data_IF_699289091574
#
_entry.id   IF_699289091574
#
_cell.length_a   1.000
_cell.length_b   1.000
_cell.length_c   1.000
_cell.angle_alpha   90.00
_cell.angle_beta   90.00
_cell.angle_gamma   90.00
#
_symmetry.space_group_name_H-M   'P 1'
#
loop_
_entity.id
_entity.type
_entity.pdbx_description
1 polymer ?
#
# COMPACT_ATOMS: atom_id res chain seq x y z
N UNK A 1 4.03 -11.43 -18.60
CA UNK A 1 3.97 -11.14 -17.14
C UNK A 1 3.43 -12.65 -16.35
N UNK A 2 4.11 -13.15 -15.51
CA UNK A 2 3.66 -14.69 -15.19
C UNK A 2 3.93 -14.90 -13.65
N UNK A 3 2.27 -15.05 -13.04
CA UNK A 3 1.94 -14.67 -11.98
C UNK A 3 1.14 -16.59 -11.47
N UNK A 4 2.35 -16.11 -9.92
CA UNK A 4 2.17 -18.02 -9.33
C UNK A 4 1.48 -17.36 -8.33
N UNK A 5 0.14 -17.82 -7.42
CA UNK A 5 -0.50 -17.91 -6.25
C UNK A 5 -0.85 -18.95 -5.82
N UNK A 6 -0.23 -18.69 -4.69
CA UNK A 6 -0.89 -19.27 -3.13
C UNK A 6 -1.27 -18.52 -2.23
N UNK A 7 -1.89 -19.15 -1.37
CA UNK A 7 -3.11 -18.37 -0.41
C UNK A 7 -2.68 -17.36 0.78
N UNK A 8 -1.24 -17.12 0.90
CA UNK A 8 -0.33 -15.99 1.23
C UNK A 8 0.67 -15.49 0.39
N UNK A 9 0.84 -15.95 -0.92
CA UNK A 9 2.29 -15.33 -1.24
C UNK A 9 1.76 -15.14 -2.92
N UNK A 10 2.23 -13.72 -3.46
CA UNK A 10 1.86 -13.86 -4.69
C UNK A 10 3.65 -13.77 -5.18
N UNK A 11 4.22 -14.16 -6.65
CA UNK A 11 5.29 -14.20 -7.19
C UNK A 11 5.01 -13.80 -8.36
N UNK A 12 5.10 -12.85 -8.72
CA UNK A 12 5.80 -11.99 -10.17
C UNK A 12 7.25 -11.24 -10.34
N UNK A 13 6.79 -11.77 -11.93
CA UNK A 13 8.10 -11.18 -12.78
C UNK A 13 7.77 -10.44 -13.68
N UNK A 14 7.96 -9.11 -13.79
CA UNK A 14 7.94 -8.28 -14.48
C UNK A 14 8.86 -6.99 -15.05
N UNK A 15 8.68 -5.99 -16.17
CA UNK A 15 9.65 -5.04 -15.96
C UNK A 15 10.08 -4.40 -14.66
N UNK A 16 10.45 -4.04 -14.60
CA UNK A 16 11.08 -3.03 -13.18
C UNK A 16 10.50 -1.44 -13.69
N UNK A 17 9.56 -1.05 -12.50
CA UNK A 17 9.35 0.37 -12.63
C UNK A 17 10.53 1.40 -11.58
N UNK A 18 10.17 2.14 -12.17
CA UNK A 18 11.27 3.56 -11.27
C UNK A 18 10.83 3.40 -9.66
N UNK A 19 9.26 3.47 -9.65
CA UNK A 19 8.78 3.76 -8.45
C UNK A 19 8.65 2.69 -7.29
N UNK A 20 9.25 1.02 -8.32
CA UNK A 20 9.51 -0.20 -7.49
C UNK A 20 10.83 0.25 -6.49
N UNK A 21 12.21 0.43 -7.46
CA UNK A 21 13.59 0.60 -7.07
C UNK A 21 13.29 1.43 -5.78
N UNK A 22 12.49 2.61 -5.79
CA UNK A 22 11.95 3.95 -4.63
C UNK A 22 11.61 3.37 -3.33
N UNK A 23 10.52 2.51 -3.68
CA UNK A 23 9.97 1.71 -2.70
C UNK A 23 10.23 0.70 -1.78
N UNK A 24 11.63 -0.44 -3.10
CA UNK A 24 12.59 -1.02 -2.29
C UNK A 24 13.66 -0.40 -1.42
N UNK A 25 14.11 0.57 -1.92
CA UNK A 25 15.24 1.36 -1.07
C UNK A 25 14.34 1.77 0.16
N UNK A 26 13.41 2.18 0.11
CA UNK A 26 12.70 2.40 1.42
C UNK A 26 12.34 1.58 2.44
N UNK A 27 11.31 0.17 2.09
CA UNK A 27 11.09 -0.73 2.42
C UNK A 27 12.76 -1.35 3.44
N UNK A 28 13.48 -1.76 2.63
CA UNK A 28 14.81 -2.09 3.17
C UNK A 28 15.34 -1.47 4.50
N UNK A 29 14.96 -0.08 4.63
CA UNK A 29 15.08 0.35 6.39
C UNK A 29 13.78 -0.35 7.31
N UNK A 30 12.68 -0.37 6.41
CA UNK A 30 11.49 -1.13 8.08
C UNK A 30 12.15 -2.68 8.14
N UNK A 31 12.32 -3.29 6.94
CA UNK A 31 13.24 -4.83 7.21
C UNK A 31 14.20 -4.60 7.73
N UNK A 32 15.50 -4.51 7.79
CA UNK A 32 16.59 -4.05 8.85
C UNK A 32 16.32 -3.79 9.97
N UNK A 33 15.18 -2.73 10.43
CA UNK A 33 15.08 -2.17 11.78
C UNK A 33 13.87 -3.78 11.91
N UNK A 34 13.09 -4.29 11.30
CA UNK A 34 11.86 -5.09 12.01
C UNK A 34 10.94 -4.39 12.03
N UNK A 35 10.54 -3.81 11.57
CA UNK A 35 9.30 -3.28 11.44
C UNK A 35 7.87 -3.43 10.38
N UNK A 36 7.11 -3.70 11.04
CA UNK A 36 6.17 -4.28 10.10
C UNK A 36 5.46 -3.51 9.46
N UNK A 37 5.12 -3.77 7.83
CA UNK A 37 4.63 -2.48 7.36
C UNK A 37 3.62 -3.62 6.19
N UNK A 38 2.97 -2.08 5.35
CA UNK A 38 1.84 -2.94 4.40
C UNK A 38 1.91 -1.60 3.48
N UNK A 39 1.89 -2.02 2.01
CA UNK A 39 1.41 -1.29 0.41
C UNK A 39 0.36 -1.53 0.81
N UNK A 40 -0.32 -0.25 0.67
CA UNK A 40 -1.72 -0.02 0.38
C UNK A 40 -1.78 0.57 -0.94
N UNK A 41 -3.19 1.16 -1.48
CA UNK A 41 -3.93 2.23 -2.36
C UNK A 41 -2.61 1.84 -3.69
N UNK A 42 -2.34 2.88 -4.40
CA UNK A 42 -2.24 3.00 -6.03
C UNK A 42 -0.91 2.39 -6.06
N UNK A 43 -0.04 1.71 -5.41
CA UNK A 43 1.12 1.18 -5.42
C UNK A 43 0.84 -0.55 -6.00
N UNK A 44 -0.20 -0.45 -5.19
CA UNK A 44 -0.77 -2.00 -5.04
C UNK A 44 -1.48 -2.66 -6.51
N UNK A 45 -1.70 -1.73 -7.33
CA UNK A 45 -2.10 -1.68 -8.87
C UNK A 45 -0.87 -1.65 -9.41
N UNK A 46 -0.13 -0.88 -9.52
CA UNK A 46 1.54 -0.44 -9.80
C UNK A 46 2.42 -1.74 -10.10
N UNK A 47 2.29 -2.39 -8.58
CA UNK A 47 3.04 -3.61 -8.26
C UNK A 47 2.30 -4.77 -9.78
N UNK A 48 1.39 -4.99 -9.71
CA UNK A 48 0.68 -6.35 -10.71
C UNK A 48 0.50 -5.76 -12.32
N UNK A 49 1.65 -4.54 -12.46
CA UNK A 49 1.79 -3.78 -13.98
C UNK A 49 0.68 -2.88 -14.47
N UNK A 50 0.04 -2.06 -13.96
CA UNK A 50 -1.18 -1.21 -13.92
C UNK A 50 -0.26 0.38 -14.36
N UNK A 51 -0.36 0.76 -15.85
CA UNK A 51 0.08 1.67 -16.23
C UNK A 51 -0.37 3.18 -15.87
N UNK A 52 0.39 3.44 -14.95
CA UNK A 52 -0.47 4.93 -14.43
C UNK A 52 0.82 5.55 -13.96
N UNK A 53 0.88 6.57 -13.26
CA UNK A 53 1.61 7.86 -13.11
C UNK A 53 1.06 7.59 -11.09
N UNK A 54 2.10 7.68 -10.57
CA UNK A 54 1.70 8.06 -9.12
C UNK A 54 3.15 8.69 -8.47
N UNK A 55 2.63 9.47 -7.65
CA UNK A 55 3.53 10.56 -7.14
C UNK A 55 4.15 10.35 -5.82
N UNK A 56 3.49 9.12 -5.16
CA UNK A 56 2.72 9.00 -3.64
C UNK A 56 2.91 7.35 -3.83
N UNK A 57 3.96 6.50 -2.69
CA UNK A 57 3.54 4.93 -2.24
C UNK A 57 3.20 5.14 -0.88
N UNK A 58 1.80 4.51 -0.72
CA UNK A 58 1.30 4.58 0.36
C UNK A 58 1.73 3.43 1.40
N UNK A 59 1.81 3.35 2.26
CA UNK A 59 2.36 2.36 3.48
C UNK A 59 1.78 2.37 4.96
N UNK A 60 1.03 1.32 5.40
CA UNK A 60 0.61 1.51 6.67
C UNK A 60 1.79 0.88 7.53
N UNK A 61 2.22 1.17 8.40
CA UNK A 61 3.32 0.48 9.16
C UNK A 61 2.81 0.57 10.53
N UNK A 62 3.25 -0.91 11.77
CA UNK A 62 3.22 -1.13 12.71
C UNK A 62 3.03 0.21 13.88
N UNK A 63 2.43 0.69 15.14
CA UNK A 63 2.75 1.34 15.73
C UNK A 63 4.54 0.58 16.58
N UNK A 64 5.16 1.41 16.53
CA UNK A 64 6.34 1.90 17.38
C UNK A 64 6.66 3.07 18.32
N UNK A 65 7.37 2.57 19.55
CA UNK A 65 7.79 3.74 20.23
C UNK A 65 8.94 4.86 19.56
N UNK A 66 8.49 5.96 20.64
CA UNK A 66 9.79 6.99 19.82
C UNK A 66 10.53 6.63 19.59
N UNK A 67 11.91 6.11 20.41
CA UNK A 67 12.81 5.62 20.43
C UNK A 67 13.38 4.36 18.99
N UNK A 68 12.26 3.84 19.04
CA UNK A 68 12.54 3.11 17.52
C UNK A 68 12.40 4.07 15.96
N UNK A 69 11.34 4.80 16.14
CA UNK A 69 11.39 5.37 15.12
C UNK A 69 12.07 6.83 14.74
N UNK A 70 12.76 7.00 15.62
CA UNK A 70 14.46 8.34 16.10
C UNK A 70 14.96 7.45 15.07
N UNK A 71 15.20 6.38 15.69
CA UNK A 71 16.28 5.34 15.21
C UNK A 71 16.01 4.65 13.50
N UNK A 72 14.92 4.86 13.17
CA UNK A 72 14.40 4.93 11.89
C UNK A 72 14.87 6.23 11.06
N UNK A 73 14.11 7.01 11.54
CA UNK A 73 14.52 8.39 10.98
C UNK A 73 15.84 8.43 10.61
N UNK A 74 16.88 8.30 11.44
CA UNK A 74 18.18 8.35 11.32
C UNK A 74 18.60 7.73 10.64
N UNK A 75 18.17 6.26 10.11
CA UNK A 75 18.93 5.59 9.17
C UNK A 75 18.07 6.02 7.95
N UNK A 76 16.83 6.31 7.76
CA UNK A 76 16.22 6.81 6.65
C UNK A 76 16.72 7.98 6.05
N UNK A 77 17.14 8.96 7.02
CA UNK A 77 17.60 10.59 6.26
C UNK A 77 19.25 10.02 5.99
N UNK A 78 19.90 9.22 5.95
CA UNK A 78 21.08 9.04 4.76
C UNK A 78 20.20 9.04 3.48
N UNK A 79 19.57 9.01 2.91
CA UNK A 79 18.93 8.58 1.60
C UNK A 79 17.45 9.77 1.16
N UNK A 80 16.97 9.57 2.08
CA UNK A 80 15.33 10.69 1.96
C UNK A 80 15.58 11.72 3.06
N UNK A 81 15.05 13.03 2.79
CA UNK A 81 14.34 13.57 3.18
C UNK A 81 12.43 13.66 3.98
N UNK A 82 12.31 13.77 4.86
CA UNK A 82 10.78 14.46 5.30
C UNK A 82 10.49 15.04 4.75
N UNK A 83 9.64 15.40 4.01
CA UNK A 83 8.83 17.12 3.57
C UNK A 83 8.24 17.91 4.20
N UNK A 84 7.27 16.91 4.84
CA UNK A 84 6.42 18.04 5.94
C UNK A 84 6.27 17.67 7.34
N UNK A 85 7.50 17.26 7.86
CA UNK A 85 7.28 17.51 9.28
C UNK A 85 9.47 18.24 9.30
N UNK A 86 9.73 18.60 10.47
CA UNK A 86 11.13 19.72 10.56
C UNK A 86 12.16 18.68 11.47
N UNK A 87 11.41 17.13 12.08
CA UNK A 87 12.00 16.77 13.13
C UNK A 87 11.39 15.16 13.22
N UNK A 88 12.11 14.55 13.38
CA UNK A 88 11.82 13.05 14.12
C UNK A 88 10.70 12.91 15.45
N UNK A 89 10.76 14.09 16.06
CA UNK A 89 9.87 14.06 17.27
C UNK A 89 8.13 14.87 16.72
N UNK A 90 8.71 16.08 16.03
CA UNK A 90 7.35 16.16 14.93
C UNK A 90 6.68 15.52 14.54
N UNK A 91 7.29 14.82 13.48
CA UNK A 91 6.54 13.87 12.33
C UNK A 91 5.98 12.63 13.53
N UNK A 92 6.35 12.20 14.84
CA UNK A 92 5.96 11.33 15.93
C UNK A 92 4.58 12.08 16.14
N UNK A 93 5.00 12.95 17.10
CA UNK A 93 4.03 13.20 18.26
C UNK A 93 2.67 14.33 17.27
N UNK A 94 3.42 15.23 16.23
CA UNK A 94 1.97 16.08 15.72
C UNK A 94 1.54 15.19 14.47
N UNK A 95 1.99 14.43 13.80
CA UNK A 95 1.68 13.62 12.74
C UNK A 95 1.22 12.01 12.54
N UNK A 96 2.21 11.31 13.30
CA UNK A 96 1.64 10.00 13.37
C UNK A 96 0.91 9.25 14.46
N UNK A 97 1.07 10.01 15.57
CA UNK A 97 0.31 9.78 17.11
C UNK A 97 -1.10 10.22 16.21
N UNK A 98 -1.33 11.43 15.63
CA UNK A 98 -2.63 11.83 15.27
C UNK A 98 -3.16 11.87 14.36
N UNK A 99 -2.91 10.01 13.42
CA UNK A 99 -3.21 9.74 12.70
C UNK A 99 -2.85 10.36 10.76
N UNK A 100 -2.04 11.28 11.02
CA UNK A 100 -1.93 12.05 10.05
C UNK A 100 -0.34 11.51 9.34
N UNK A 101 -0.66 10.91 7.81
CA UNK A 101 0.85 10.32 7.26
C UNK A 101 1.97 11.74 7.58
N UNK A 102 3.27 10.97 7.54
CA UNK A 102 4.67 11.32 7.17
C UNK A 102 4.70 11.07 5.41
N UNK A 103 5.56 12.15 5.20
CA UNK A 103 5.96 12.00 3.89
C UNK A 103 7.60 11.91 3.63
N UNK A 104 8.14 11.03 3.12
CA UNK A 104 9.62 10.89 2.81
C UNK A 104 9.76 11.16 1.33
N UNK A 105 10.60 11.86 0.31
CA UNK A 105 11.14 11.81 -0.83
C UNK A 105 12.20 11.61 -0.55
N UNK A 106 13.58 10.63 -1.73
CA UNK A 106 14.84 11.62 -2.44
C UNK A 106 15.33 12.45 -2.00
N UNK A 107 16.24 12.71 -1.47
CA UNK A 107 17.23 14.19 -0.93
C UNK A 107 17.22 14.77 -2.03
N UNK A 108 16.57 15.96 -1.84
CA UNK A 108 16.26 17.05 -2.47
C UNK A 108 15.31 17.00 -3.59
N UNK A 109 14.52 15.51 -3.41
CA UNK A 109 13.22 15.74 -4.38
C UNK A 109 12.14 16.24 -3.78
N UNK A 110 10.77 15.90 -4.18
CA UNK A 110 9.54 15.75 -3.63
C UNK A 110 8.80 14.83 -3.95
N UNK A 111 8.79 13.85 -5.54
CA UNK A 111 8.31 13.45 -5.94
C UNK A 111 8.96 12.02 -6.41
N UNK A 112 9.06 10.61 -6.61
CA UNK A 112 8.02 10.08 -5.99
C UNK A 112 7.99 10.44 -4.07
N UNK A 113 7.13 10.43 -3.44
CA UNK A 113 7.16 10.10 -1.89
C UNK A 113 6.49 9.14 -1.59
N UNK A 114 6.97 9.01 -0.44
CA UNK A 114 6.26 7.57 0.53
C UNK A 114 5.43 8.16 1.76
N UNK A 115 4.12 8.01 1.79
CA UNK A 115 3.09 8.22 2.47
C UNK A 115 3.34 6.82 3.51
N UNK A 116 3.86 7.90 4.76
CA UNK A 116 4.47 6.53 5.93
C UNK A 116 3.58 6.63 6.85
N UNK A 117 2.32 6.24 7.65
CA UNK A 117 1.76 6.40 8.50
C UNK A 117 1.07 5.12 9.43
N UNK A 118 0.84 5.22 11.24
CA UNK A 118 0.34 4.36 11.68
C UNK A 118 -1.09 4.08 11.38
N UNK A 119 -1.92 2.90 11.93
CA UNK A 119 -3.04 2.46 11.24
C UNK A 119 -4.08 3.47 12.08
N UNK A 120 -4.96 3.67 11.42
CA UNK A 120 -5.71 4.82 11.97
C UNK A 120 -7.23 4.21 12.60
N UNK A 121 -7.64 2.90 11.74
CA UNK A 121 -8.97 2.18 11.77
C UNK A 121 -8.55 0.46 11.76
N UNK A 122 -10.17 0.04 12.15
CA UNK A 122 -10.02 -1.07 11.89
C UNK A 122 -9.49 -2.05 10.33
N UNK A 123 -9.42 -0.95 9.10
CA UNK A 123 -9.05 -1.46 8.03
C UNK A 123 -7.60 -1.50 7.61
N UNK A 124 -6.86 -0.61 8.46
CA UNK A 124 -5.31 -0.49 8.17
C UNK A 124 -4.97 -1.55 9.34
N UNK A 125 -5.43 -1.52 10.29
CA UNK A 125 -5.24 -2.84 11.06
C UNK A 125 -5.70 -4.50 10.71
N UNK A 126 -6.68 -4.09 9.84
CA UNK A 126 -7.06 -5.42 8.99
C UNK A 126 -5.87 -5.66 8.14
N UNK A 127 -5.13 -4.58 7.47
CA UNK A 127 -4.54 -4.70 6.23
C UNK A 127 -2.82 -5.21 6.80
N UNK A 128 -2.37 -4.77 7.84
CA UNK A 128 -1.22 -4.93 7.93
C UNK A 128 -0.92 -6.15 8.76
N UNK A 129 -2.22 -6.68 9.66
CA UNK A 129 -2.27 -8.47 10.40
C UNK A 129 -3.08 -8.79 8.99
N UNK A 130 -3.03 -9.19 8.23
CA UNK A 130 -3.59 -9.93 6.92
C UNK A 130 -2.63 -9.68 6.28
N UNK A 131 -1.28 -9.18 5.96
CA UNK A 131 -1.19 -9.02 4.49
C UNK A 131 -0.38 -9.98 4.06
N UNK A 132 -0.54 -9.79 2.41
CA UNK A 132 0.35 -10.86 1.20
C UNK A 132 1.68 -10.46 1.58
N UNK A 133 2.09 -11.77 1.21
CA UNK A 133 3.28 -11.47 0.63
C UNK A 133 3.36 -11.09 -0.92
N UNK A 134 4.07 -10.66 -1.71
CA UNK A 134 4.47 -10.36 -3.04
C UNK A 134 5.67 -10.59 -3.33
N UNK A 135 6.65 -10.79 -3.83
CA UNK A 135 7.49 -11.25 -4.22
C UNK A 135 7.45 -10.92 -5.90
N UNK A 136 8.02 -9.59 -5.75
CA UNK A 136 8.32 -8.81 -7.02
C UNK A 136 9.94 -8.97 -7.46
N UNK A 137 10.34 -9.44 -8.85
CA UNK A 137 11.13 -9.65 -9.46
C UNK A 137 12.35 -10.18 -8.12
N UNK A 138 11.64 -11.25 -7.64
CA UNK A 138 12.53 -11.60 -6.58
C UNK A 138 12.63 -10.96 -5.32
N UNK A 139 12.04 -10.10 -5.13
CA UNK A 139 12.17 -9.07 -3.89
C UNK A 139 11.01 -9.54 -3.23
N UNK A 140 10.91 -9.59 -1.79
CA UNK A 140 9.35 -9.91 -1.33
C UNK A 140 9.56 -8.45 -0.31
N UNK A 141 7.75 -8.26 -0.39
CA UNK A 141 7.21 -7.30 -0.66
C UNK A 141 5.50 -7.43 0.20
N UNK A 142 4.99 -6.55 1.05
CA UNK A 142 4.04 -7.00 1.45
C UNK A 142 3.13 -5.71 1.05
N UNK A 143 1.62 -6.54 0.60
CA UNK A 143 0.69 -5.72 0.06
C UNK A 143 -0.58 -5.72 1.22
N UNK A 144 -1.90 -5.02 0.74
CA UNK A 144 -2.80 -5.54 1.62
C UNK A 144 -3.65 -6.72 0.68
N UNK A 145 -4.47 -7.09 1.34
CA UNK A 145 -5.60 -8.58 0.83
C UNK A 145 -5.99 -7.94 -0.02
N UNK A 146 -5.98 -8.43 -1.53
CA UNK A 146 -6.88 -8.12 -2.38
C UNK A 146 -7.93 -7.57 -2.31
N UNK A 147 -9.12 -8.60 -1.62
CA UNK A 147 -10.31 -8.13 -1.39
C UNK A 147 -10.69 -6.86 -0.80
N UNK A 148 -9.71 -6.73 0.45
CA UNK A 148 -9.64 -5.42 1.45
C UNK A 148 -9.30 -4.18 -0.33
N UNK A 149 -8.65 -4.09 -0.69
CA UNK A 149 -7.91 -3.46 -1.32
C UNK A 149 -8.75 -2.99 -2.68
N UNK A 150 -9.37 -3.84 -3.29
CA UNK A 150 -10.85 -3.70 -4.37
C UNK A 150 -11.53 -2.73 -3.35
N UNK A 151 -12.03 -3.55 -2.58
CA UNK A 151 -13.05 -2.99 -1.66
C UNK A 151 -13.31 -1.62 -1.26
N UNK A 152 -12.14 -1.27 -0.89
CA UNK A 152 -11.61 -0.44 -0.34
C UNK A 152 -11.66 0.86 -1.15
N UNK A 153 -11.01 0.50 -2.55
CA UNK A 153 -11.43 1.26 -3.46
C UNK A 153 -12.54 1.50 -4.34
N UNK A 154 -13.37 0.77 -4.57
CA UNK A 154 -14.72 0.67 -4.49
C UNK A 154 -15.20 1.36 -3.55
N UNK A 155 -14.96 1.59 -2.62
CA UNK A 155 -15.64 2.82 -1.31
C UNK A 155 -14.73 4.14 -2.17
N UNK A 156 -13.37 4.67 -2.18
CA UNK A 156 -13.26 5.84 -2.43
C UNK A 156 -14.00 6.06 -3.83
N UNK A 157 -14.39 5.20 -4.80
CA UNK A 157 -15.06 6.15 -5.66
C UNK A 157 -14.50 6.52 -6.45
N UNK A 158 -13.64 7.81 -6.61
CA UNK A 158 -12.90 7.80 -7.72
C UNK A 158 -12.39 7.01 -8.97
N UNK A 159 -12.73 7.65 -10.20
CA UNK A 159 -12.38 7.16 -11.16
C UNK A 159 -11.45 6.34 -11.36
N UNK A 160 -10.21 6.79 -10.74
CA UNK A 160 -8.95 6.38 -11.09
C UNK A 160 -9.33 5.06 -10.28
N UNK A 161 -9.41 5.05 -8.78
CA UNK A 161 -9.85 3.93 -7.90
C UNK A 161 -10.51 2.97 -7.99
N UNK A 162 -12.01 3.43 -8.92
CA UNK A 162 -12.78 2.38 -10.11
C UNK A 162 -12.04 1.62 -10.84
N UNK A 163 -11.13 2.20 -11.56
CA UNK A 163 -10.13 1.81 -12.46
C UNK A 163 -9.06 0.40 -11.81
N UNK A 164 -8.57 1.02 -10.84
CA UNK A 164 -7.44 0.05 -10.00
C UNK A 164 -8.48 -0.80 -9.52
N UNK A 165 -9.49 -0.99 -9.18
CA UNK A 165 -10.04 -1.71 -8.12
C UNK A 165 -10.42 -2.66 -9.70
N UNK A 166 -11.12 -2.32 -10.84
CA UNK A 166 -11.34 -3.21 -11.79
C UNK A 166 -10.20 -3.94 -12.55
N UNK A 167 -9.13 -3.47 -12.18
CA UNK A 167 -8.10 -4.01 -12.90
C UNK A 167 -7.66 -5.12 -12.09
N UNK A 168 -7.32 -5.25 -10.99
CA UNK A 168 -7.46 -6.02 -9.54
C UNK A 168 -8.70 -7.18 -9.64
N UNK A 169 -9.25 -7.18 -9.61
CA UNK A 169 -10.54 -7.71 -9.89
C UNK A 169 -10.63 -8.64 -11.13
N UNK A 170 -10.15 -8.17 -12.18
CA UNK A 170 -9.96 -9.24 -13.33
C UNK A 170 -8.95 -9.84 -13.22
N UNK A 171 -8.03 -9.27 -13.36
CA UNK A 171 -6.50 -9.50 -12.83
C UNK A 171 -6.49 -11.14 -11.89
N UNK A 172 -7.24 -11.12 -10.80
CA UNK A 172 -7.31 -11.94 -9.94
C UNK A 172 -8.49 -12.67 -9.40
N UNK A 173 -9.81 -12.71 -10.60
CA UNK A 173 -11.12 -13.07 -10.77
C UNK A 173 -11.40 -14.76 -10.14
N UNK A 174 -9.83 -15.11 -10.50
CA UNK A 174 -10.08 -16.51 -10.31
C UNK A 174 -9.71 -17.15 -9.11
N UNK A 175 -8.89 -16.36 -8.25
CA UNK A 175 -8.10 -16.43 -7.10
C UNK A 175 -8.61 -15.60 -5.56
N UNK A 176 -9.56 -14.42 -5.94
CA UNK A 176 -10.51 -13.89 -5.17
C UNK A 176 -11.45 -14.47 -4.29
N UNK A 177 -11.35 -14.58 -3.06
CA UNK A 177 -12.52 -15.26 -2.24
C UNK A 177 -13.37 -14.11 -2.31
N UNK A 178 -14.38 -14.33 -3.05
CA UNK A 178 -15.57 -13.70 -3.40
C UNK A 178 -16.51 -13.60 -2.22
N UNK A 179 -16.87 -14.46 -1.34
CA UNK A 179 -17.20 -14.22 -0.12
C UNK A 179 -17.03 -13.29 0.84
N UNK A 180 -15.62 -12.73 0.84
CA UNK A 180 -14.82 -12.20 1.46
C UNK A 180 -14.69 -10.41 0.77
N UNK A 181 -14.85 -11.00 -0.76
CA UNK A 181 -14.99 -9.32 -1.12
C UNK A 181 -16.30 -8.62 -0.96
N UNK A 182 -17.23 -9.52 -1.29
CA UNK A 182 -18.84 -9.16 -0.89
C UNK A 182 -18.65 -8.68 0.63
N UNK A 183 -18.19 -9.56 1.48
CA UNK A 183 -18.28 -9.05 2.78
C UNK A 183 -17.73 -7.51 3.33
N UNK A 184 -16.17 -7.19 2.60
CA UNK A 184 -15.39 -6.08 2.42
C UNK A 184 -16.43 -5.07 1.89
N UNK A 185 -17.29 -5.39 1.05
CA UNK A 185 -18.02 -4.04 -0.02
C UNK A 185 -19.01 -3.86 0.83
N UNK A 186 -19.59 -4.74 1.32
CA UNK A 186 -20.64 -4.63 2.33
C UNK A 186 -20.32 -3.74 3.75
N UNK A 187 -19.60 -3.85 4.02
CA UNK A 187 -19.21 -3.63 5.37
C UNK A 187 -18.80 -1.99 5.27
N UNK A 188 -18.20 -1.87 3.76
CA UNK A 188 -17.38 -0.45 3.45
C UNK A 188 -18.44 0.46 2.93
N UNK A 189 -20.11 -0.45 2.76
CA UNK A 189 -21.03 0.53 2.15
C UNK A 189 -20.74 0.67 0.82
N UNK A 190 -19.81 0.23 -0.19
CA UNK A 190 -19.46 0.65 -1.63
C UNK A 190 -20.74 0.77 -2.31
N UNK A 191 -21.47 1.47 -3.15
CA UNK A 191 -22.30 1.56 -3.87
C UNK A 191 -22.59 0.96 -4.84
N UNK A 192 -23.51 0.25 -5.53
CA UNK A 192 -24.14 -0.49 -6.07
C UNK A 192 -23.30 -0.71 -7.40
N UNK A 193 -23.59 0.95 -7.96
CA UNK A 193 -22.79 1.49 -8.79
C UNK A 193 -21.08 0.85 -9.70
N UNK A 194 -20.88 1.25 -8.43
CA UNK A 194 -19.14 1.19 -7.88
C UNK A 194 -19.21 -0.20 -8.91
N UNK A 195 -20.11 -1.57 -7.17
CA UNK A 195 -20.03 -2.56 -7.15
C UNK A 195 -19.82 -3.63 -8.33
N UNK A 196 -20.64 -3.01 -9.40
CA UNK A 196 -21.34 -3.48 -10.99
C UNK A 196 -20.19 -2.97 -11.88
N UNK A 197 -19.39 -1.37 -11.66
CA UNK A 197 -18.04 -1.42 -12.66
C UNK A 197 -17.51 -2.39 -12.21
N UNK A 198 -16.77 -2.52 -11.06
CA UNK A 198 -15.47 -3.24 -10.85
C UNK A 198 -15.87 -4.62 -11.18
N UNK A 199 -16.94 -5.62 -10.81
CA UNK A 199 -17.36 -6.59 -11.35
C UNK A 199 -18.04 -7.04 -12.37
N UNK A 200 -18.05 -6.00 -13.13
CA UNK A 200 -18.18 -6.42 -14.74
C UNK A 200 -19.80 -6.65 -15.18
N UNK A 201 -20.81 -7.03 -14.03
CA UNK A 201 -21.91 -7.20 -13.91
C UNK A 201 -23.25 -6.23 -14.46
N UNK A 202 -22.32 -4.65 -15.27
CA UNK A 202 -23.16 -4.44 -15.83
C UNK A 202 -23.59 -5.02 -17.06
N UNK A 203 -24.77 -4.99 -17.22
CA UNK A 203 -25.52 -5.63 -18.63
C UNK A 203 -25.96 -4.44 -19.52
#
# INVERSE_FOLDING_TARGET
MEITFSRKKIVLDREEFAVDRFARRFIARLEYAKIRYVFVSGYVAIAFGRSRNTEDVDIIVEKIPFSKFETLWGSLSADFDCINAPSARAAYEDYLLKGTAIRFALKGQFIPNVEFKFPKGRWDAHSLENRVKLVLNGVPLFISPLELQIAFKGYLGSEKDLEDARFLYRLFAKHLDTAKLSEFMYALRVEKENVEFITGNLK
#
